data_IF_565155171377
#
_entry.id   IF_565155171377
#
_cell.length_a   1.000
_cell.length_b   1.000
_cell.length_c   1.000
_cell.angle_alpha   90.00
_cell.angle_beta   90.00
_cell.angle_gamma   90.00
#
_symmetry.space_group_name_H-M   'P 1'
#
loop_
_entity.id
_entity.type
_entity.pdbx_description
1 polymer ?
#
# COMPACT_ATOMS: atom_id res chain seq x y z
N UNK A 1 -3.50 -5.32 22.68
CA UNK A 1 -4.85 -4.95 22.40
C UNK A 1 -4.84 -3.93 21.68
N UNK A 2 -5.41 -3.84 20.40
CA UNK A 2 -5.16 -2.54 19.33
C UNK A 2 -6.56 -2.16 19.66
N UNK A 3 -6.85 -1.03 20.20
CA UNK A 3 -8.10 -0.06 20.24
C UNK A 3 -8.52 0.10 18.80
N UNK A 4 -9.54 -0.14 18.44
CA UNK A 4 -10.25 -0.23 17.15
C UNK A 4 -11.14 1.18 16.94
N UNK A 5 -11.38 2.16 17.34
CA UNK A 5 -11.91 3.25 16.87
C UNK A 5 -12.28 3.59 15.66
N UNK A 6 -11.81 2.94 14.92
CA UNK A 6 -12.05 3.07 13.30
C UNK A 6 -13.81 3.19 12.78
N UNK A 7 -14.47 2.83 13.31
CA UNK A 7 -15.68 2.13 12.81
C UNK A 7 -16.99 3.30 13.19
N UNK A 8 -16.79 4.17 14.26
CA UNK A 8 -17.58 5.22 13.91
C UNK A 8 -17.28 6.71 13.38
N UNK A 9 -16.17 6.61 12.69
CA UNK A 9 -15.90 7.77 11.23
C UNK A 9 -16.38 7.40 9.86
N UNK A 10 -17.52 6.66 9.47
CA UNK A 10 -17.45 5.89 8.44
C UNK A 10 -18.90 6.75 7.46
N UNK A 11 -18.85 8.89 8.24
CA UNK A 11 -20.17 9.15 7.25
C UNK A 11 -19.96 9.69 6.52
N UNK A 12 -18.79 10.42 5.73
CA UNK A 12 -18.11 10.85 4.83
C UNK A 12 -16.95 11.16 4.28
N UNK A 13 -17.76 9.96 2.65
CA UNK A 13 -16.29 9.40 1.72
C UNK A 13 -16.47 10.92 1.23
N UNK A 14 -17.01 12.03 1.39
CA UNK A 14 -16.78 13.01 0.18
C UNK A 14 -15.31 14.13 1.51
N UNK A 15 -15.58 13.87 2.88
CA UNK A 15 -14.68 14.47 3.55
C UNK A 15 -13.10 13.83 3.64
N UNK A 16 -13.29 12.69 2.62
CA UNK A 16 -12.46 11.99 2.27
C UNK A 16 -11.43 12.27 1.09
N UNK A 17 -12.07 13.02 -0.41
CA UNK A 17 -11.95 13.48 -1.57
C UNK A 17 -11.34 14.80 -1.13
N UNK A 18 -12.08 16.13 -0.39
CA UNK A 18 -11.69 17.29 -0.01
C UNK A 18 -10.44 17.40 0.53
N UNK A 19 -9.77 16.55 1.25
CA UNK A 19 -8.89 16.79 2.44
C UNK A 19 -7.14 16.32 1.58
N UNK A 20 -7.41 15.99 -0.16
CA UNK A 20 -6.28 15.71 -0.58
C UNK A 20 -5.90 16.47 -1.70
N UNK A 21 -4.60 17.24 -1.47
CA UNK A 21 -4.04 17.78 -3.00
C UNK A 21 -3.76 16.39 -4.14
N UNK A 22 -4.03 15.43 -3.45
CA UNK A 22 -3.34 14.14 -4.82
C UNK A 22 -4.42 14.40 -5.92
N UNK A 23 -6.02 14.90 -5.46
CA UNK A 23 -6.96 14.78 -5.94
C UNK A 23 -7.03 15.85 -7.32
N UNK A 24 -6.07 16.69 -7.66
CA UNK A 24 -6.45 18.22 -8.15
C UNK A 24 -6.74 17.71 -9.73
N UNK A 25 -6.27 16.84 -10.56
CA UNK A 25 -6.95 16.86 -11.33
C UNK A 25 -8.19 16.54 -11.75
N UNK A 26 -8.99 17.36 -12.66
CA UNK A 26 -10.47 17.11 -12.87
C UNK A 26 -11.04 16.16 -13.49
N UNK A 27 -10.17 15.73 -14.28
CA UNK A 27 -10.49 14.42 -15.04
C UNK A 27 -10.46 13.07 -13.90
N UNK A 28 -9.55 13.10 -12.83
CA UNK A 28 -9.66 12.19 -12.00
C UNK A 28 -10.41 12.03 -11.02
N UNK A 29 -10.88 12.86 -10.77
CA UNK A 29 -12.14 13.65 -9.24
C UNK A 29 -13.23 13.29 -10.40
N UNK A 30 -13.92 13.12 -11.42
CA UNK A 30 -15.20 13.19 -12.03
C UNK A 30 -15.21 11.17 -11.91
N UNK A 31 -14.12 10.84 -12.92
CA UNK A 31 -14.15 9.25 -12.13
C UNK A 31 -14.29 9.14 -11.03
N UNK A 32 -13.77 9.10 -9.59
CA UNK A 32 -14.13 8.74 -8.69
C UNK A 32 -15.29 9.30 -7.85
N UNK A 33 -15.73 10.35 -8.85
CA UNK A 33 -16.64 10.70 -7.61
C UNK A 33 -18.11 9.70 -8.46
N UNK A 34 -17.99 9.05 -9.70
CA UNK A 34 -19.08 8.35 -10.38
C UNK A 34 -18.94 6.76 -9.27
N UNK A 35 -17.72 6.72 -9.20
CA UNK A 35 -17.35 5.20 -8.81
C UNK A 35 -17.75 5.22 -7.23
N UNK A 36 -17.41 6.20 -6.31
CA UNK A 36 -18.56 6.63 -4.86
C UNK A 36 -19.66 6.40 -4.40
N UNK A 37 -20.27 7.51 -5.82
CA UNK A 37 -21.33 7.43 -5.80
C UNK A 37 -22.36 6.04 -5.83
N UNK A 38 -21.59 5.38 -6.71
CA UNK A 38 -22.24 3.97 -7.04
C UNK A 38 -22.27 3.38 -5.71
N UNK A 39 -21.11 3.11 -5.11
CA UNK A 39 -20.67 2.27 -3.67
C UNK A 39 -21.77 3.26 -2.52
N UNK A 40 -22.38 4.24 -2.79
CA UNK A 40 -23.49 4.32 -1.69
C UNK A 40 -24.96 4.22 -2.18
N UNK A 41 -24.78 3.61 -2.84
CA UNK A 41 -25.96 2.58 -3.06
C UNK A 41 -26.38 1.30 -2.35
N UNK A 42 -25.05 0.73 -1.78
CA UNK A 42 -24.98 -0.47 -1.01
C UNK A 42 -24.92 -0.01 0.26
N UNK A 43 -25.42 -0.98 1.14
CA UNK A 43 -25.95 -0.24 2.59
C UNK A 43 -24.80 -0.91 3.43
N UNK A 44 -24.92 -0.43 4.76
CA UNK A 44 -23.97 -1.18 5.55
C UNK A 44 -24.36 -1.97 6.11
N UNK A 45 -23.84 -3.07 6.43
CA UNK A 45 -24.55 -4.64 6.83
C UNK A 45 -24.26 -4.59 8.35
N UNK A 46 -25.18 -5.43 9.08
CA UNK A 46 -25.01 -5.40 10.17
C UNK A 46 -24.71 -6.67 10.76
N UNK A 47 -24.40 -7.00 11.77
CA UNK A 47 -23.56 -8.37 12.55
C UNK A 47 -24.44 -9.75 12.11
N UNK A 48 -25.35 -9.54 12.34
CA UNK A 48 -26.29 -10.50 11.46
C UNK A 48 -26.67 -10.59 10.17
N UNK A 49 -26.82 -9.87 9.50
CA UNK A 49 -26.39 -9.47 8.59
C UNK A 49 -25.39 -10.47 7.49
N UNK A 50 -24.33 -10.15 8.36
CA UNK A 50 -22.79 -10.30 7.82
C UNK A 50 -23.13 -12.36 7.91
N UNK A 51 -23.44 -12.50 8.84
CA UNK A 51 -23.85 -13.92 9.69
C UNK A 51 -24.65 -14.24 8.44
N UNK A 52 -25.67 -14.13 8.37
CA UNK A 52 -26.40 -15.01 7.16
C UNK A 52 -25.83 -14.67 5.81
N UNK A 53 -25.53 -13.67 5.34
CA UNK A 53 -25.11 -13.62 4.39
C UNK A 53 -23.10 -14.56 3.99
N UNK A 54 -22.70 -14.91 5.23
CA UNK A 54 -21.97 -15.47 5.22
C UNK A 54 -21.89 -17.21 5.23
N UNK A 55 -23.30 -17.30 5.52
CA UNK A 55 -23.66 -19.02 5.92
C UNK A 55 -24.15 -19.20 3.99
N UNK A 56 -24.98 -18.22 2.97
CA UNK A 56 -25.40 -18.18 2.03
C UNK A 56 -24.33 -18.43 0.89
N UNK A 57 -23.28 -17.32 1.49
CA UNK A 57 -21.87 -18.04 0.46
C UNK A 57 -21.39 -19.08 1.14
N UNK A 58 -21.28 -19.92 1.90
CA UNK A 58 -20.61 -21.33 2.06
C UNK A 58 -21.74 -22.13 1.21
N UNK A 59 -23.02 -21.80 0.99
CA UNK A 59 -23.57 -22.93 0.03
C UNK A 59 -23.89 -22.38 -1.37
N UNK A 60 -23.03 -21.72 -1.39
CA UNK A 60 -22.42 -21.52 -3.03
C UNK A 60 -22.94 -20.21 -3.42
N UNK A 61 -24.09 -19.63 -2.78
CA UNK A 61 -25.13 -18.40 -3.21
C UNK A 61 -23.97 -16.98 -3.71
N UNK A 62 -24.09 -16.91 -5.69
CA UNK A 62 -23.14 -16.01 -5.77
C UNK A 62 -23.65 -14.77 -5.59
N UNK A 63 -25.02 -14.37 -5.55
CA UNK A 63 -25.72 -13.08 -4.84
C UNK A 63 -25.32 -12.29 -3.65
N UNK A 64 -25.74 -13.33 -2.64
CA UNK A 64 -25.41 -13.04 -1.80
C UNK A 64 -24.08 -12.84 -1.31
N UNK A 65 -22.45 -13.26 -2.14
CA UNK A 65 -21.22 -13.12 -2.03
C UNK A 65 -20.86 -11.42 -3.02
N UNK A 66 -21.54 -11.62 -3.85
CA UNK A 66 -22.14 -9.81 -4.46
C UNK A 66 -22.23 -8.94 -3.61
N UNK A 67 -23.12 -8.84 -2.93
CA UNK A 67 -23.74 -8.51 -1.63
C UNK A 67 -22.62 -8.07 -0.53
N UNK A 68 -22.19 -8.99 0.15
CA UNK A 68 -21.05 -9.22 0.96
C UNK A 68 -19.88 -8.09 0.46
N UNK A 69 -19.20 -8.26 -1.01
CA UNK A 69 -18.28 -7.26 -1.43
C UNK A 69 -18.56 -6.36 -1.65
N UNK A 70 -19.73 -5.90 -2.00
CA UNK A 70 -19.93 -4.50 -2.79
C UNK A 70 -20.91 -3.52 -1.31
N UNK A 71 -21.12 -4.07 -0.71
CA UNK A 71 -21.77 -3.92 0.98
C UNK A 71 -20.14 -2.96 2.08
N UNK A 72 -19.29 -3.95 1.31
CA UNK A 72 -18.12 -3.21 2.27
C UNK A 72 -16.55 -2.65 0.70
N UNK A 73 -16.73 -2.54 -0.31
CA UNK A 73 -16.12 -1.98 -0.44
C UNK A 73 -15.32 -0.29 -0.06
N UNK A 74 -16.51 0.40 0.57
CA UNK A 74 -15.84 1.03 1.33
C UNK A 74 -14.51 0.99 1.90
N UNK A 75 -14.54 0.03 2.69
CA UNK A 75 -13.53 -0.42 3.98
C UNK A 75 -12.10 -0.49 2.88
N UNK A 76 -11.79 -0.80 1.58
CA UNK A 76 -11.15 -0.56 0.78
C UNK A 76 -10.46 0.55 0.70
N UNK A 77 -11.28 1.43 0.22
CA UNK A 77 -10.96 2.97 0.26
C UNK A 77 -10.58 3.59 1.27
N UNK A 78 -10.67 3.39 2.55
CA UNK A 78 -10.02 3.65 4.02
C UNK A 78 -9.02 3.04 4.17
N UNK A 79 -8.62 1.83 3.52
CA UNK A 79 -7.47 1.11 3.78
C UNK A 79 -6.44 1.63 2.29
N UNK A 80 -6.80 1.76 1.71
CA UNK A 80 -6.05 1.71 0.32
C UNK A 80 -5.17 3.42 0.37
N UNK A 81 -6.01 4.13 1.25
CA UNK A 81 -6.06 6.19 1.56
C UNK A 81 -4.21 5.96 2.05
N UNK A 82 -3.70 4.78 3.03
CA UNK A 82 -3.06 5.03 3.43
C UNK A 82 -1.60 4.75 2.72
N UNK A 83 -2.06 3.59 1.71
CA UNK A 83 -0.52 3.93 0.69
C UNK A 83 -0.75 4.17 -0.13
N UNK A 84 -1.66 5.65 -0.31
CA UNK A 84 -1.15 6.74 -1.15
C UNK A 84 0.44 7.11 -1.36
N UNK A 85 1.31 7.43 -2.47
CA UNK A 85 2.70 7.29 -2.35
C UNK A 85 3.27 6.70 -2.59
N UNK A 86 3.20 5.09 -2.69
CA UNK A 86 4.30 4.03 -2.46
C UNK A 86 4.17 3.63 -3.83
N UNK A 87 4.70 3.90 -4.47
CA UNK A 87 5.01 3.73 -5.98
C UNK A 87 3.62 3.51 -6.98
N UNK A 88 2.60 2.89 -6.31
CA UNK A 88 1.26 2.64 -7.07
C UNK A 88 0.09 3.91 -7.34
N UNK A 89 -0.54 3.67 -8.10
CA UNK A 89 -1.47 5.11 -8.23
C UNK A 89 -2.73 4.37 -7.53
N UNK A 90 -3.87 5.48 -7.64
CA UNK A 90 -4.88 4.77 -6.35
C UNK A 90 -5.68 4.30 -6.45
N UNK A 91 -5.71 4.04 -7.84
CA UNK A 91 -6.95 3.33 -8.85
C UNK A 91 -6.09 1.92 -8.90
N UNK A 92 -4.70 1.51 -8.47
CA UNK A 92 -4.57 0.30 -8.61
C UNK A 92 -4.51 -0.21 -7.28
N UNK A 93 -4.43 0.90 -6.38
CA UNK A 93 -4.29 0.22 -4.74
C UNK A 93 -5.93 -0.21 -4.34
N UNK A 94 -7.33 0.46 -5.01
CA UNK A 94 -8.29 0.17 -4.97
C UNK A 94 -8.27 -1.22 -5.66
N UNK A 95 -7.92 -1.59 -7.05
CA UNK A 95 -8.29 -2.78 -7.23
C UNK A 95 -7.68 -4.06 -6.77
N UNK A 96 -6.31 -4.32 -6.06
CA UNK A 96 -5.35 -4.98 -5.19
C UNK A 96 -6.05 -5.19 -3.72
N UNK A 97 -6.72 -3.83 -3.40
CA UNK A 97 -7.79 -4.11 -1.89
C UNK A 97 -8.75 -5.20 -2.26
N UNK A 98 -9.65 -4.69 -3.53
CA UNK A 98 -10.51 -5.64 -3.74
C UNK A 98 -10.53 -6.93 -3.88
N UNK A 99 -9.15 -6.77 -4.62
CA UNK A 99 -8.91 -8.55 -4.95
C UNK A 99 -8.80 -9.51 -2.89
N UNK A 100 -7.69 -8.66 -2.32
CA UNK A 100 -7.96 -8.72 -1.41
C UNK A 100 -9.42 -9.05 -0.21
N UNK A 101 -10.24 -7.99 -0.41
CA UNK A 101 -11.16 -8.48 -0.43
C UNK A 101 -12.32 -9.58 -0.49
N UNK A 102 -12.18 -9.98 -1.70
CA UNK A 102 -13.10 -10.62 -2.54
C UNK A 102 -12.44 -12.27 -1.62
N UNK A 103 -10.92 -12.16 -1.96
CA UNK A 103 -10.68 -13.19 -0.95
C UNK A 103 -10.84 -13.16 0.62
N UNK A 104 -11.18 -12.61 1.51
CA UNK A 104 -11.49 -12.40 2.71
C UNK A 104 -13.28 -13.11 3.03
N UNK A 105 -13.94 -12.45 1.73
CA UNK A 105 -15.29 -13.13 1.28
C UNK A 105 -15.53 -14.59 1.46
N UNK A 106 -14.83 -15.09 0.49
CA UNK A 106 -14.03 -16.41 0.43
C UNK A 106 -14.11 -17.33 1.74
N UNK A 107 -13.72 -16.71 2.61
CA UNK A 107 -12.84 -17.56 3.90
C UNK A 107 -13.26 -17.14 5.10
N UNK A 108 -14.12 -15.90 5.20
CA UNK A 108 -14.71 -15.57 6.43
C UNK A 108 -15.23 -16.66 6.98
N UNK A 109 -15.27 -17.07 8.31
CA UNK A 109 -15.68 -17.62 9.08
C UNK A 109 -16.57 -16.78 9.99
N UNK A 110 -18.14 -16.97 10.48
CA UNK A 110 -19.31 -16.29 11.03
C UNK A 110 -18.99 -16.76 12.65
N UNK A 111 -18.95 -18.27 12.65
CA UNK A 111 -18.32 -18.93 13.89
C UNK A 111 -18.11 -18.34 15.05
N UNK A 112 -16.58 -17.24 14.28
CA UNK A 112 -15.88 -16.75 15.07
C UNK A 112 -16.62 -15.67 15.78
N UNK A 113 -17.19 -14.59 15.75
CA UNK A 113 -17.98 -14.13 16.41
C UNK A 113 -17.68 -12.74 16.32
N UNK A 114 -16.73 -12.67 15.44
CA UNK A 114 -15.72 -11.05 15.06
C UNK A 114 -16.65 -10.69 13.84
N UNK A 115 -16.57 -9.34 13.85
CA UNK A 115 -17.19 -8.64 12.31
C UNK A 115 -16.37 -8.83 11.72
N UNK A 116 -16.79 -8.76 10.29
CA UNK A 116 -16.05 -9.15 8.78
C UNK A 116 -15.42 -7.90 8.90
N UNK A 117 -15.61 -7.08 9.29
CA UNK A 117 -14.75 -5.51 9.00
C UNK A 117 -12.83 -6.05 9.73
N UNK A 118 -12.79 -6.44 10.57
CA UNK A 118 -11.88 -6.72 11.74
C UNK A 118 -11.05 -7.87 10.57
N UNK A 119 -11.23 -8.91 10.47
CA UNK A 119 -10.88 -9.87 9.46
C UNK A 119 -10.49 -9.17 7.55
N UNK A 120 -11.41 -8.86 7.65
CA UNK A 120 -10.80 -8.35 5.96
C UNK A 120 -10.04 -6.98 6.13
N UNK A 121 -9.74 -6.83 7.15
CA UNK A 121 -8.83 -5.64 6.75
C UNK A 121 -7.14 -6.00 6.52
N UNK A 122 -7.17 -7.10 7.24
CA UNK A 122 -5.91 -8.10 6.94
C UNK A 122 -5.57 -8.43 5.99
N UNK A 123 -6.82 -9.34 4.86
CA UNK A 123 -6.60 -9.47 3.41
C UNK A 123 -6.30 -8.06 2.91
N UNK A 124 -7.15 -7.01 2.75
CA UNK A 124 -6.97 -5.81 1.94
C UNK A 124 -5.51 -5.56 2.27
N UNK A 125 -5.17 -5.39 3.26
CA UNK A 125 -3.86 -4.34 3.69
C UNK A 125 -2.73 -5.69 2.94
N UNK A 126 -2.99 -7.01 3.59
CA UNK A 126 -1.68 -7.83 2.52
C UNK A 126 -2.08 -7.90 0.85
N UNK A 127 -2.55 -7.61 0.56
CA UNK A 127 -2.94 -7.55 -0.95
C UNK A 127 -2.19 -6.83 -1.61
N UNK A 128 -2.94 -5.24 -1.23
CA UNK A 128 -2.38 -4.15 -1.21
C UNK A 128 -0.89 -4.13 -1.13
N UNK A 129 -0.08 -4.56 -0.04
CA UNK A 129 1.30 -4.57 0.30
C UNK A 129 2.29 -5.39 -0.36
N UNK A 130 1.59 -6.67 -1.14
CA UNK A 130 2.03 -7.47 -1.84
C UNK A 130 1.51 -6.50 -3.63
N UNK A 131 0.57 -6.12 -3.59
CA UNK A 131 0.69 -4.68 -5.44
C UNK A 131 1.70 -4.26 -5.33
N UNK A 132 2.04 -3.43 -3.93
CA UNK A 132 3.11 -2.48 -4.35
C UNK A 132 4.71 -2.72 -4.32
N UNK A 133 4.54 -4.45 -3.55
CA UNK A 133 5.70 -5.10 -4.26
C UNK A 133 6.27 -5.62 -4.90
N UNK A 134 5.38 -6.10 -5.54
CA UNK A 134 5.13 -6.44 -7.05
C UNK A 134 5.12 -5.49 -8.28
N UNK A 135 4.40 -4.34 -7.71
CA UNK A 135 4.19 -3.68 -9.43
C UNK A 135 4.71 -2.04 -9.05
N UNK A 136 5.12 -1.53 -7.48
CA UNK A 136 5.12 -0.25 -7.10
C UNK A 136 5.94 0.15 -7.81
N UNK A 137 7.40 -0.76 -8.66
CA UNK A 137 8.66 -0.01 -9.27
C UNK A 137 9.16 -0.46 -10.32
N UNK A 138 9.64 0.33 -11.71
CA UNK A 138 9.80 0.24 -12.89
C UNK A 138 11.08 -1.10 -13.16
N UNK A 139 11.62 -1.15 -12.18
CA UNK A 139 12.85 -2.30 -12.12
C UNK A 139 11.92 -3.21 -11.09
N UNK A 140 11.76 -4.12 -10.57
CA UNK A 140 11.11 -5.28 -9.80
C UNK A 140 12.34 -6.04 -9.26
N UNK A 141 12.13 -5.91 -7.82
CA UNK A 141 13.12 -5.84 -6.43
C UNK A 141 11.93 -7.48 -5.96
N UNK A 142 13.03 -8.74 -5.73
CA UNK A 142 11.73 -9.63 -5.46
C UNK A 142 11.53 -9.43 -3.86
N UNK A 143 10.62 -9.56 -3.33
CA UNK A 143 9.94 -9.38 -2.09
C UNK A 143 11.07 -9.63 -1.13
N UNK A 144 12.06 -10.96 -1.05
CA UNK A 144 12.46 -10.81 0.19
C UNK A 144 13.70 -10.27 0.03
N UNK A 145 14.44 -9.46 -0.71
CA UNK A 145 15.46 -8.26 -0.88
C UNK A 145 14.53 -6.65 -0.03
N UNK A 146 12.92 -6.68 -0.48
CA UNK A 146 12.30 -5.44 -0.02
C UNK A 146 12.32 -5.81 1.23
N UNK A 147 11.65 -6.92 1.90
CA UNK A 147 11.59 -7.54 3.21
C UNK A 147 12.96 -6.96 3.84
N UNK A 148 14.21 -7.34 3.49
CA UNK A 148 15.28 -7.27 4.14
C UNK A 148 15.47 -5.57 4.20
N UNK A 149 15.24 -4.75 3.23
CA UNK A 149 15.81 -3.25 3.19
C UNK A 149 14.83 -2.70 4.02
N UNK A 150 13.59 -3.13 4.50
CA UNK A 150 12.38 -2.69 5.05
C UNK A 150 13.34 -2.99 6.66
N UNK A 151 13.67 -4.23 6.62
CA UNK A 151 14.27 -4.47 8.58
C UNK A 151 15.28 -3.50 8.48
N UNK A 152 16.47 -3.51 7.43
CA UNK A 152 17.77 -2.48 6.98
C UNK A 152 17.15 -0.87 8.03
N UNK A 153 16.15 -0.53 7.18
CA UNK A 153 15.59 0.29 7.67
C UNK A 153 14.85 1.08 8.54
N UNK A 154 14.81 0.39 9.27
CA UNK A 154 14.13 -0.10 10.93
C UNK A 154 15.07 0.36 11.78
N UNK A 155 15.95 -0.68 11.58
CA UNK A 155 17.36 -0.73 12.37
C UNK A 155 18.11 0.74 12.39
N UNK A 156 18.16 1.02 11.00
CA UNK A 156 19.02 2.21 10.87
C UNK A 156 18.52 3.38 11.72
N UNK A 157 16.96 3.50 11.42
CA UNK A 157 16.57 4.43 12.28
C UNK A 157 16.14 3.99 13.62
N UNK A 158 16.27 3.33 14.39
CA UNK A 158 16.21 3.44 15.76
C UNK A 158 18.26 3.29 16.49
N UNK A 159 18.52 3.46 15.31
CA UNK A 159 20.35 3.71 16.10
C UNK A 159 20.39 4.83 16.23
N UNK A 160 20.06 5.40 14.69
CA UNK A 160 20.06 6.80 14.53
C UNK A 160 19.11 7.60 15.68
N UNK A 161 18.02 7.26 16.43
CA UNK A 161 17.79 7.78 17.37
C UNK A 161 18.10 7.73 18.46
N UNK A 162 19.16 6.64 18.69
CA UNK A 162 19.98 6.39 19.90
C UNK A 162 21.03 7.06 19.85
N UNK A 163 22.03 7.45 18.87
CA UNK A 163 22.77 7.77 19.02
C UNK A 163 23.75 8.97 18.20
N UNK A 164 22.37 9.67 17.43
CA UNK A 164 22.37 10.74 17.20
C UNK A 164 23.25 11.17 15.88
N UNK A 165 23.76 9.70 14.99
CA UNK A 165 24.34 9.94 14.25
C UNK A 165 24.21 8.40 13.00
N UNK A 166 24.67 8.67 12.09
CA UNK A 166 24.23 7.98 11.15
C UNK A 166 25.35 6.60 11.79
N UNK A 167 24.37 5.22 11.42
CA UNK A 167 25.19 3.89 12.28
C UNK A 167 25.98 3.35 10.66
N UNK A 168 27.23 2.88 11.59
CA UNK A 168 27.97 1.53 10.04
C UNK A 168 27.34 0.76 9.77
N UNK A 169 27.71 0.16 8.62
CA UNK A 169 26.81 -1.14 8.02
C UNK A 169 26.88 -2.68 9.02
N UNK A 170 28.38 -2.18 9.57
CA UNK A 170 28.03 -3.22 10.86
C UNK A 170 27.61 -2.91 11.94
N UNK A 171 27.41 -2.38 12.25
CA UNK A 171 26.13 -2.34 12.98
C UNK A 171 24.51 -2.31 12.74
N UNK A 172 24.57 -2.18 11.61
CA UNK A 172 23.41 -2.39 11.10
C UNK A 172 23.29 -3.70 10.92
N UNK A 173 24.02 -4.81 10.63
CA UNK A 173 24.31 -5.72 10.80
C UNK A 173 24.23 -6.83 11.34
N UNK A 174 24.43 -6.62 12.66
CA UNK A 174 24.55 -6.65 13.97
C UNK A 174 22.79 -6.76 14.59
N UNK A 175 22.34 -5.49 14.35
CA UNK A 175 20.86 -5.55 14.78
C UNK A 175 20.28 -5.84 14.05
N UNK A 176 20.31 -6.49 12.55
CA UNK A 176 19.64 -7.54 11.23
C UNK A 176 19.62 -8.73 11.45
N UNK A 177 20.82 -9.24 11.67
CA UNK A 177 21.70 -10.42 11.90
C UNK A 177 22.15 -10.67 10.08
N UNK A 178 22.21 -9.75 9.71
CA UNK A 178 22.41 -10.21 8.19
C UNK A 178 24.31 -9.84 7.29
N UNK A 179 24.83 -10.64 7.18
CA UNK A 179 26.00 -10.67 6.50
C UNK A 179 26.28 -8.63 5.99
N UNK A 180 27.56 -8.24 6.35
CA UNK A 180 28.01 -6.91 5.58
C UNK A 180 28.12 -7.05 4.42
N UNK A 181 28.47 -8.11 3.26
CA UNK A 181 28.54 -7.87 2.35
C UNK A 181 27.07 -8.09 1.74
N UNK A 182 25.90 -8.84 2.31
CA UNK A 182 24.44 -8.99 1.44
C UNK A 182 23.76 -7.79 1.94
N UNK A 183 24.14 -7.02 2.59
CA UNK A 183 23.70 -5.66 3.27
C UNK A 183 24.00 -4.35 2.40
N UNK A 184 25.41 -4.33 1.77
CA UNK A 184 25.46 -3.51 0.90
C UNK A 184 25.07 -3.60 -0.60
N UNK A 185 24.87 -5.60 -0.84
CA UNK A 185 23.98 -5.30 -1.74
C UNK A 185 22.89 -5.25 -1.63
N UNK A 186 21.88 -5.32 -0.78
CA UNK A 186 20.99 -4.65 -0.36
C UNK A 186 20.33 -3.27 -0.47
N UNK A 187 20.89 -2.72 0.22
CA UNK A 187 21.21 -1.33 -0.25
C UNK A 187 21.66 -0.50 -1.19
N UNK A 188 22.18 -1.23 -2.01
CA UNK A 188 22.49 -0.81 -3.50
C UNK A 188 21.69 -0.53 -4.29
N UNK A 189 20.80 -2.36 -3.85
CA UNK A 189 19.16 -2.05 -4.84
C UNK A 189 18.38 -1.29 -4.39
N UNK A 190 18.48 0.02 -3.63
CA UNK A 190 17.30 0.70 -3.47
C UNK A 190 18.08 2.10 -4.63
N UNK A 191 17.68 1.78 -5.74
CA UNK A 191 18.50 3.08 -6.25
C UNK A 191 16.74 3.60 -7.17
N UNK A 192 17.21 4.91 -6.87
CA UNK A 192 16.12 5.90 -7.52
C UNK A 192 15.94 5.87 -9.17
N UNK A 193 15.35 5.68 -9.97
CA UNK A 193 15.30 6.32 -11.47
C UNK A 193 14.65 7.61 -11.71
N UNK A 194 15.32 8.46 -12.69
CA UNK A 194 15.10 9.60 -12.96
C UNK A 194 14.88 9.26 -14.54
N UNK A 195 14.23 10.07 -15.12
CA UNK A 195 13.86 10.63 -16.65
C UNK A 195 15.28 10.48 -17.47
N UNK A 196 15.44 9.75 -18.42
CA UNK A 196 16.95 10.45 -19.40
C UNK A 196 16.23 12.13 -20.14
N UNK A 197 15.10 12.29 -20.57
CA UNK A 197 14.45 13.44 -21.03
C UNK A 197 14.86 14.90 -19.89
N UNK A 198 15.33 14.56 -18.70
CA UNK A 198 15.20 15.60 -17.31
C UNK A 198 16.70 16.66 -18.12
N UNK A 199 16.44 17.20 -18.24
CA UNK A 199 17.37 18.48 -18.08
C UNK A 199 17.93 19.20 -17.20
N UNK A 200 18.83 19.25 -16.67
CA UNK A 200 19.27 20.09 -15.55
C UNK A 200 18.86 21.38 -15.55
N UNK A 201 18.70 22.07 -15.58
CA UNK A 201 19.07 23.52 -15.23
C UNK A 201 19.33 24.41 -14.66
N UNK A 202 20.67 23.54 -14.31
CA UNK A 202 21.98 24.18 -13.29
C UNK A 202 22.87 25.00 -14.48
N UNK A 203 23.88 26.09 -14.09
CA UNK A 203 24.34 26.98 -14.66
C UNK A 203 25.75 26.29 -14.21
N UNK A 204 25.79 25.13 -14.76
CA UNK A 204 26.95 24.65 -14.81
C UNK A 204 27.70 24.41 -16.10
N UNK A 205 28.28 25.54 -16.96
CA UNK A 205 28.57 25.67 -18.39
C UNK A 205 29.19 24.12 -18.96
N UNK A 206 29.61 23.07 -17.62
CA UNK A 206 30.10 21.62 -17.99
C UNK A 206 29.21 20.43 -17.75
N UNK A 207 27.98 20.72 -17.76
CA UNK A 207 26.82 19.70 -17.94
C UNK A 207 26.57 19.07 -19.33
N UNK A 208 27.44 18.55 -19.68
CA UNK A 208 27.54 17.92 -21.16
C UNK A 208 26.14 17.21 -21.24
N UNK A 209 25.59 17.43 -22.18
CA UNK A 209 24.59 16.36 -23.31
C UNK A 209 24.82 14.71 -22.55
N UNK A 210 23.79 14.64 -21.55
CA UNK A 210 23.88 12.97 -20.95
C UNK A 210 23.33 12.29 -21.84
N UNK A 211 23.73 12.58 -23.37
CA UNK A 211 23.61 11.50 -24.67
C UNK A 211 23.73 9.88 -24.40
N UNK A 212 23.20 8.97 -24.14
CA UNK A 212 23.74 7.67 -24.78
C UNK A 212 24.74 7.37 -23.47
N UNK A 213 24.66 6.71 -22.02
CA UNK A 213 25.54 6.17 -21.68
C UNK A 213 25.13 6.16 -20.37
N UNK A 214 24.68 5.06 -19.60
CA UNK A 214 24.09 5.28 -18.07
C UNK A 214 25.24 5.92 -17.26
N UNK A 215 25.08 6.77 -16.86
CA UNK A 215 25.45 7.49 -15.36
C UNK A 215 24.90 7.27 -14.23
N UNK A 216 24.79 5.63 -13.93
CA UNK A 216 24.46 5.29 -12.55
C UNK A 216 25.23 6.02 -11.82
N UNK A 217 25.04 7.41 -11.12
CA UNK A 217 25.68 7.85 -10.06
C UNK A 217 25.45 7.49 -8.65
N UNK A 218 26.01 6.46 -8.67
CA UNK A 218 25.66 5.62 -6.96
C UNK A 218 26.62 6.67 -5.87
N UNK A 219 25.41 6.93 -5.17
CA UNK A 219 25.57 8.27 -4.02
C UNK A 219 26.57 6.73 -3.17
N UNK A 220 27.92 7.24 -3.18
CA UNK A 220 29.12 6.53 -2.03
C UNK A 220 28.76 8.07 -1.39
N UNK A 221 28.47 7.89 -0.28
CA UNK A 221 28.89 8.60 0.92
C UNK A 221 27.92 8.29 2.30
#
# INVERSE_FOLDING_TARGET
>A
MINVPAVKKFHEISDIIEDNDLFKSSESILSYNFYFKKLKRYPLLSKDEEYELALKIKEGDKKARNLMINSNLRLVIIIAKKFIGRGLLFDDLIMEGNIGLMKAVDKFNPKKGFRFSTYAMWWIRQSIERGISTSGRLIRIPIHVLENLSKCYKATKEIESKLERKPYISEIGERTGIKERKLEGILNSNFSICSLDYSYEGNDENAGHLGGGGAFKLYKR
#
